data_IF_866020310940
#
_entry.id   IF_866020310940
#
_cell.length_a   1.000
_cell.length_b   1.000
_cell.length_c   1.000
_cell.angle_alpha   90.00
_cell.angle_beta   90.00
_cell.angle_gamma   90.00
#
_symmetry.space_group_name_H-M   'P 1'
#
loop_
_entity.id
_entity.type
_entity.pdbx_description
1 polymer ?
#
# COMPACT_ATOMS: atom_id res chain seq x y z
N UNK A 1 5.88 -25.02 18.35
CA UNK A 1 5.18 -23.94 18.76
C UNK A 1 4.54 -23.94 20.05
N UNK A 2 3.69 -24.78 20.80
CA UNK A 2 3.43 -24.85 22.22
C UNK A 2 2.86 -26.26 22.88
N UNK A 3 3.03 -27.27 22.12
CA UNK A 3 3.30 -28.76 22.20
C UNK A 3 2.39 -29.02 23.23
N UNK A 4 2.08 -29.72 24.36
CA UNK A 4 1.17 -30.10 25.49
C UNK A 4 -0.04 -28.99 25.38
N UNK A 5 0.94 -27.61 25.88
CA UNK A 5 0.33 -26.36 26.09
C UNK A 5 -1.28 -26.62 25.42
N UNK A 6 -0.91 -26.56 24.29
CA UNK A 6 -2.39 -26.61 23.02
C UNK A 6 -3.23 -27.81 23.55
N UNK A 7 -2.83 -28.64 23.62
CA UNK A 7 -3.79 -30.12 23.94
C UNK A 7 -4.41 -29.86 25.12
N UNK A 8 -3.78 -29.18 26.26
CA UNK A 8 -4.26 -29.24 27.64
C UNK A 8 -5.15 -27.55 27.46
N UNK A 9 -5.21 -26.53 26.75
CA UNK A 9 -5.77 -25.57 26.59
C UNK A 9 -7.27 -26.16 25.77
N UNK A 10 -7.23 -27.35 25.28
CA UNK A 10 -8.66 -27.83 24.76
C UNK A 10 -8.96 -29.00 25.27
N UNK A 11 -8.53 -29.32 26.83
CA UNK A 11 -8.83 -30.29 26.72
C UNK A 11 -10.26 -30.89 27.50
N UNK A 12 -10.91 -31.57 26.66
CA UNK A 12 -12.40 -31.92 26.79
C UNK A 12 -13.36 -31.39 25.57
N UNK A 13 -13.02 -30.23 25.33
CA UNK A 13 -13.61 -30.17 23.59
C UNK A 13 -13.54 -30.71 22.91
N UNK A 14 -14.84 -31.01 22.14
CA UNK A 14 -15.06 -31.73 21.10
C UNK A 14 -13.98 -30.97 19.88
N UNK A 15 -12.62 -32.07 18.79
CA UNK A 15 -12.28 -31.26 17.97
C UNK A 15 -13.04 -31.05 16.99
N UNK A 16 -14.10 -31.34 16.61
CA UNK A 16 -14.80 -31.04 15.46
C UNK A 16 -15.28 -29.78 15.71
N UNK A 17 -16.06 -29.63 16.82
CA UNK A 17 -16.58 -28.33 16.90
C UNK A 17 -15.53 -27.44 17.08
N UNK A 18 -14.87 -27.48 18.09
CA UNK A 18 -13.50 -26.57 17.85
C UNK A 18 -13.50 -25.94 16.71
N UNK A 19 -12.55 -26.62 15.75
CA UNK A 19 -12.62 -26.65 14.34
C UNK A 19 -14.24 -25.89 13.53
N UNK A 20 -15.39 -26.18 13.22
CA UNK A 20 -15.93 -25.45 13.01
C UNK A 20 -16.46 -24.40 13.74
N UNK A 21 -16.25 -23.72 14.82
CA UNK A 21 -16.35 -21.93 15.91
C UNK A 21 -14.94 -21.58 14.63
N UNK A 22 -13.83 -21.96 14.93
CA UNK A 22 -12.85 -21.67 14.29
C UNK A 22 -12.99 -20.89 12.78
N UNK A 23 -13.53 -22.35 11.90
CA UNK A 23 -13.72 -21.74 11.16
C UNK A 23 -14.63 -21.24 10.57
N UNK A 24 -15.85 -21.26 11.12
CA UNK A 24 -16.52 -20.01 11.22
C UNK A 24 -16.28 -18.47 11.02
N UNK A 25 -15.22 -18.22 12.75
CA UNK A 25 -14.74 -16.68 12.91
C UNK A 25 -13.78 -16.51 12.15
N UNK A 26 -13.11 -17.30 11.17
CA UNK A 26 -12.10 -16.96 10.20
C UNK A 26 -12.01 -17.04 9.02
N UNK A 27 -13.79 -17.21 8.34
CA UNK A 27 -14.16 -17.19 7.29
C UNK A 27 -14.19 -15.42 6.99
N UNK A 28 -14.35 -14.66 7.63
CA UNK A 28 -14.53 -13.11 7.22
C UNK A 28 -12.67 -12.37 7.06
N UNK A 29 -11.46 -13.57 7.52
CA UNK A 29 -10.03 -13.61 7.25
C UNK A 29 -9.47 -13.27 5.99
N UNK A 30 -8.63 -12.67 5.98
CA UNK A 30 -7.84 -13.05 4.54
C UNK A 30 -6.38 -13.64 4.95
N UNK A 31 -6.31 -14.37 3.54
CA UNK A 31 -5.02 -15.37 4.12
C UNK A 31 -4.04 -14.52 4.63
N UNK A 32 -3.56 -13.27 4.22
CA UNK A 32 -2.11 -12.10 5.18
C UNK A 32 -2.50 -12.07 6.57
N UNK A 33 -4.20 -11.63 6.91
CA UNK A 33 -4.28 -11.50 8.50
C UNK A 33 -4.07 -12.49 9.23
N UNK A 34 -4.36 -13.97 8.73
CA UNK A 34 -4.26 -15.24 9.03
C UNK A 34 -2.51 -15.05 9.35
N UNK A 35 -1.48 -14.89 8.15
CA UNK A 35 -0.45 -14.69 8.44
C UNK A 35 0.33 -14.12 9.33
N UNK A 36 0.01 -12.81 9.87
CA UNK A 36 -0.07 -12.17 10.72
C UNK A 36 -0.59 -12.51 12.00
N UNK A 37 -1.47 -13.15 12.45
CA UNK A 37 -1.55 -13.80 13.37
C UNK A 37 -0.54 -14.82 14.08
N UNK A 38 -0.51 -15.87 12.65
CA UNK A 38 0.70 -16.75 13.02
C UNK A 38 2.21 -16.51 13.36
N UNK A 39 2.41 -14.90 13.08
CA UNK A 39 3.63 -15.02 12.93
C UNK A 39 3.64 -14.19 13.93
N UNK A 40 2.53 -13.33 14.85
CA UNK A 40 2.70 -12.90 16.14
C UNK A 40 2.60 -13.92 17.29
N UNK A 41 1.86 -14.92 16.74
CA UNK A 41 1.73 -16.13 17.92
C UNK A 41 3.51 -17.06 18.18
N UNK A 42 4.46 -16.69 17.36
CA UNK A 42 5.72 -17.18 17.73
C UNK A 42 6.32 -16.56 18.62
N UNK A 43 5.68 -15.35 19.11
CA UNK A 43 6.87 -14.61 19.98
C UNK A 43 6.03 -14.63 21.42
N UNK A 44 4.81 -15.23 21.60
CA UNK A 44 4.25 -15.75 22.37
C UNK A 44 4.86 -16.96 23.18
N UNK A 45 4.69 -17.41 24.45
CA UNK A 45 4.93 -18.70 25.00
C UNK A 45 3.73 -19.46 25.35
N UNK A 46 2.57 -19.19 25.22
CA UNK A 46 0.90 -19.79 25.32
C UNK A 46 -0.03 -19.62 24.47
N UNK A 47 -0.26 -20.88 23.88
CA UNK A 47 -1.50 -20.92 22.79
C UNK A 47 -2.43 -20.00 22.95
N UNK A 48 -2.76 -19.15 21.86
CA UNK A 48 -3.66 -17.73 21.91
C UNK A 48 -4.93 -18.63 22.06
N UNK A 49 -6.46 -18.16 22.65
CA UNK A 49 -7.29 -18.25 22.57
C UNK A 49 -8.06 -17.70 21.16
N UNK A 50 -8.99 -18.38 20.41
CA UNK A 50 -10.00 -17.38 19.24
C UNK A 50 -9.73 -16.19 19.28
N UNK A 51 -10.81 -15.27 20.34
CA UNK A 51 -10.57 -14.01 20.44
C UNK A 51 -9.10 -13.13 20.45
N UNK A 52 -8.18 -13.96 21.12
CA UNK A 52 -7.00 -13.82 21.37
C UNK A 52 -6.52 -13.31 19.81
N UNK A 53 -6.20 -14.33 18.86
CA UNK A 53 -5.81 -14.99 17.79
C UNK A 53 -6.44 -14.20 17.01
N UNK A 54 -7.47 -13.56 16.94
CA UNK A 54 -8.42 -12.35 16.01
C UNK A 54 -8.14 -11.34 16.12
N UNK A 55 -7.63 -10.55 17.65
CA UNK A 55 -6.74 -9.38 17.75
C UNK A 55 -5.46 -9.51 17.55
N UNK A 56 -4.63 -10.69 17.37
CA UNK A 56 -3.40 -10.62 16.82
C UNK A 56 -3.28 -10.55 15.53
N UNK A 57 -4.17 -11.43 14.49
CA UNK A 57 -4.52 -10.88 13.28
C UNK A 57 -4.85 -10.00 12.36
N UNK A 58 -5.75 -8.93 13.26
CA UNK A 58 -6.10 -7.56 13.14
C UNK A 58 -5.35 -6.69 14.10
N UNK A 59 -3.66 -6.49 14.86
CA UNK A 59 -3.42 -5.30 15.59
C UNK A 59 -4.38 -4.31 15.11
N UNK A 60 -4.92 -3.51 16.38
CA UNK A 60 -5.35 -2.09 16.42
C UNK A 60 -4.15 -0.97 15.66
N UNK A 61 -3.94 -0.86 14.37
CA UNK A 61 -3.48 0.33 13.96
C UNK A 61 -3.48 1.80 14.84
N UNK A 62 -2.52 2.03 15.27
CA UNK A 62 -3.03 3.74 15.96
C UNK A 62 -2.75 4.47 14.83
N UNK A 63 -3.89 5.59 14.76
CA UNK A 63 -4.19 6.33 13.87
C UNK A 63 -2.72 7.51 14.08
N UNK A 64 -2.57 7.95 15.00
CA UNK A 64 -1.32 8.66 14.81
C UNK A 64 0.36 8.13 14.26
N UNK A 65 0.42 7.06 14.42
CA UNK A 65 1.99 6.80 14.33
C UNK A 65 1.39 6.00 12.73
N UNK A 66 0.20 5.73 12.07
CA UNK A 66 -0.12 5.42 10.89
C UNK A 66 -0.07 6.85 9.88
N UNK A 67 -0.50 8.01 10.62
CA UNK A 67 -0.38 9.30 9.45
C UNK A 67 1.00 9.51 10.06
N UNK A 68 1.94 9.32 10.49
CA UNK A 68 3.32 9.52 10.92
C UNK A 68 3.56 9.09 9.47
N UNK A 69 3.30 7.41 9.41
CA UNK A 69 3.94 6.35 8.49
C UNK A 69 3.59 7.08 7.12
N UNK A 70 2.10 7.70 6.65
CA UNK A 70 1.31 8.21 5.77
C UNK A 70 2.50 9.26 5.03
N UNK A 71 2.78 10.77 5.99
CA UNK A 71 3.30 11.52 5.66
C UNK A 71 4.79 11.17 4.92
N UNK A 72 5.87 10.38 5.61
CA UNK A 72 6.98 9.56 5.30
C UNK A 72 7.01 9.15 4.24
N UNK A 73 5.97 7.82 3.46
CA UNK A 73 6.11 7.24 2.55
C UNK A 73 4.81 8.08 1.78
N UNK A 74 4.42 8.86 1.52
CA UNK A 74 4.52 10.29 0.32
C UNK A 74 5.50 11.04 0.38
N UNK A 75 6.53 11.01 1.33
CA UNK A 75 7.88 11.67 0.76
C UNK A 75 8.44 10.72 -0.11
N UNK A 76 8.62 9.39 0.34
CA UNK A 76 9.07 8.33 -0.88
C UNK A 76 8.74 7.97 -1.93
N UNK A 77 6.90 8.44 -1.80
CA UNK A 77 6.35 8.10 -3.06
C UNK A 77 6.88 9.15 -4.65
N UNK A 78 8.11 10.39 -4.79
CA UNK A 78 7.52 10.96 -5.67
C UNK A 78 9.47 10.30 -6.22
N UNK A 79 9.90 9.01 -5.72
CA UNK A 79 11.14 8.61 -5.74
C UNK A 79 10.78 7.20 -6.15
N UNK A 80 9.39 6.75 -5.72
CA UNK A 80 8.75 5.10 -6.34
C UNK A 80 9.89 4.48 -5.30
N UNK A 81 9.61 4.73 -3.60
CA UNK A 81 10.48 3.98 -2.45
C UNK A 81 9.19 3.94 -1.44
N UNK A 82 8.10 4.02 -1.79
CA UNK A 82 7.13 3.97 -1.32
C UNK A 82 7.06 2.38 -0.63
N UNK A 83 7.02 2.13 0.56
CA UNK A 83 6.97 0.92 1.74
C UNK A 83 5.68 1.27 2.50
N UNK A 84 4.12 0.69 2.42
CA UNK A 84 2.79 1.01 3.28
C UNK A 84 3.16 -0.52 4.11
N UNK A 85 3.26 -0.40 5.49
CA UNK A 85 2.47 -1.49 6.68
C UNK A 85 1.55 -1.95 6.38
N UNK A 86 0.23 -1.71 6.02
CA UNK A 86 -1.00 -1.50 5.89
C UNK A 86 -1.42 -0.79 3.94
N UNK A 87 -2.26 -1.57 3.48
CA UNK A 87 -3.13 -1.00 2.69
C UNK A 87 -4.29 -0.08 2.96
N UNK A 88 -4.77 0.14 3.94
CA UNK A 88 -5.50 0.79 4.31
C UNK A 88 -4.97 2.28 4.72
N UNK A 89 -3.59 2.23 4.97
CA UNK A 89 -2.99 3.40 5.45
C UNK A 89 -3.09 4.20 3.76
N UNK A 90 -2.67 3.60 2.84
CA UNK A 90 -2.42 4.34 1.42
C UNK A 90 -3.78 4.74 1.15
N UNK A 91 -4.44 4.28 1.26
CA UNK A 91 -6.03 4.05 0.60
C UNK A 91 -6.65 5.64 1.43
N UNK A 92 -6.66 5.48 2.99
CA UNK A 92 -6.80 6.72 3.91
C UNK A 92 -6.26 7.60 2.76
N UNK A 93 -4.82 7.85 2.51
CA UNK A 93 -4.10 8.89 2.52
C UNK A 93 -4.85 9.71 0.74
N UNK A 94 -4.78 8.63 0.45
CA UNK A 94 -5.68 8.75 -1.22
C UNK A 94 -6.80 10.20 -0.68
N UNK A 95 -7.81 9.74 -0.01
CA UNK A 95 -8.90 10.93 0.63
C UNK A 95 -8.56 12.28 0.83
N UNK A 96 -7.19 12.37 1.17
CA UNK A 96 -7.16 13.57 1.47
C UNK A 96 -5.95 14.39 0.10
N UNK A 97 -6.22 16.03 0.02
CA UNK A 97 -4.83 16.32 -0.97
C UNK A 97 -3.46 16.04 -0.19
N UNK A 98 -2.57 15.47 -1.04
CA UNK A 98 -1.03 15.47 -0.43
C UNK A 98 -0.55 16.24 0.27
N UNK A 99 -0.94 17.74 -0.35
CA UNK A 99 -0.50 19.02 0.33
C UNK A 99 -1.08 19.55 1.71
N UNK A 100 -2.26 18.71 2.33
CA UNK A 100 -2.86 18.81 3.52
C UNK A 100 -2.35 17.92 4.25
N UNK A 101 -1.98 16.79 4.13
CA UNK A 101 -1.51 15.52 4.98
C UNK A 101 0.27 15.87 5.65
N UNK A 102 1.05 16.71 4.50
CA UNK A 102 2.43 17.09 4.82
C UNK A 102 2.32 18.46 5.36
N UNK A 103 1.35 19.35 5.35
CA UNK A 103 1.55 20.84 6.19
C UNK A 103 0.92 20.46 7.14
N UNK A 104 -0.40 19.38 7.37
CA UNK A 104 -1.06 19.75 8.96
C UNK A 104 0.01 19.22 9.95
N UNK A 105 -0.31 19.48 11.01
CA UNK A 105 0.63 18.58 12.37
C UNK A 105 -0.98 17.49 12.52
N UNK A 106 -0.62 16.50 13.07
CA UNK A 106 -1.17 15.66 13.40
C UNK A 106 -2.82 16.28 14.49
N UNK A 107 -2.71 16.66 15.31
CA UNK A 107 -3.47 17.47 16.15
C UNK A 107 -4.91 18.05 15.01
N UNK A 108 -4.83 18.50 14.17
CA UNK A 108 -5.14 19.15 13.39
C UNK A 108 -6.26 18.61 12.35
N UNK A 109 -5.89 17.28 12.10
CA UNK A 109 -6.09 16.70 11.19
C UNK A 109 -6.64 15.02 11.97
N UNK A 110 -6.68 15.11 13.34
CA UNK A 110 -6.83 13.65 13.93
C UNK A 110 -8.76 13.56 13.56
N UNK A 111 -8.99 14.09 13.78
CA UNK A 111 -10.56 13.67 13.89
C UNK A 111 -11.29 12.72 12.61
N UNK A 112 -10.83 13.63 11.20
CA UNK A 112 -10.91 13.15 9.84
C UNK A 112 -9.81 12.12 9.78
N UNK A 113 -8.56 12.03 10.16
CA UNK A 113 -7.74 10.98 9.77
C UNK A 113 -8.25 9.42 10.09
N UNK A 114 -8.12 9.47 11.76
CA UNK A 114 -8.56 8.65 12.56
C UNK A 114 -10.23 8.14 11.61
N UNK A 115 -11.09 8.59 11.16
CA UNK A 115 -12.49 8.03 10.88
C UNK A 115 -11.88 7.96 9.14
N UNK A 116 -11.53 8.10 8.33
CA UNK A 116 -11.26 7.96 7.06
C UNK A 116 -10.25 6.56 7.34
N UNK A 117 -9.46 6.33 8.14
CA UNK A 117 -8.74 4.88 8.02
C UNK A 117 -9.78 3.55 8.84
N UNK A 118 -10.44 4.66 9.66
CA UNK A 118 -11.49 3.04 10.07
C UNK A 118 -12.00 2.56 9.24
N UNK A 119 -12.48 3.73 8.11
CA UNK A 119 -13.73 3.25 7.41
C UNK A 119 -12.62 2.40 6.39
N UNK A 120 -11.34 3.22 5.93
CA UNK A 120 -10.83 1.92 5.30
C UNK A 120 -10.70 0.22 5.95
N UNK A 121 -9.79 0.37 7.49
CA UNK A 121 -9.56 -0.62 7.77
C UNK A 121 -10.93 -1.71 7.57
N UNK A 122 -12.37 -0.63 7.71
CA UNK A 122 -13.67 -1.47 7.76
C UNK A 122 -13.93 -2.44 6.29
N UNK A 123 -13.98 -1.91 5.15
CA UNK A 123 -13.58 -2.17 4.25
C UNK A 123 -12.80 -3.80 4.26
N UNK A 124 -11.89 -3.94 4.69
CA UNK A 124 -11.40 -5.25 4.54
C UNK A 124 -10.41 -5.81 3.64
N UNK A 125 -11.09 -5.11 1.95
CA UNK A 125 -10.36 -5.64 1.28
C UNK A 125 -9.63 -3.95 0.45
N UNK A 126 -8.88 -4.20 -0.22
CA UNK A 126 -8.21 -3.02 -0.76
C UNK A 126 -7.69 -3.43 -2.70
N UNK A 127 -7.87 -2.62 -3.63
CA UNK A 127 -6.99 -2.99 -4.66
C UNK A 127 -5.49 -2.82 -4.64
N UNK A 128 -4.55 -3.25 -5.34
CA UNK A 128 -2.78 -2.86 -5.10
C UNK A 128 -3.02 -1.59 -5.44
N UNK A 129 -1.89 -1.16 -4.45
CA UNK A 129 -1.32 0.09 -4.67
C UNK A 129 -0.90 0.25 -6.16
N UNK A 130 -1.44 1.38 -6.40
CA UNK A 130 -0.56 1.78 -8.04
C UNK A 130 0.73 2.32 -7.68
N UNK A 131 1.64 1.58 -8.43
CA UNK A 131 3.05 2.54 -8.51
C UNK A 131 3.10 3.84 -9.09
N UNK A 132 3.88 4.59 -9.16
CA UNK A 132 3.72 6.31 -9.35
C UNK A 132 4.32 6.47 -10.59
N UNK A 133 3.95 5.81 -11.90
CA UNK A 133 4.52 5.84 -13.19
C UNK A 133 5.62 7.29 -13.24
N UNK A 134 6.64 7.36 -13.23
CA UNK A 134 7.42 8.46 -13.52
C UNK A 134 6.81 9.20 -14.68
N UNK A 135 5.99 10.24 -14.48
CA UNK A 135 5.43 11.11 -16.02
C UNK A 135 6.96 11.53 -16.69
N UNK A 136 7.12 10.78 -17.62
CA UNK A 136 7.86 11.05 -18.95
C UNK A 136 7.37 12.67 -19.22
N UNK A 137 9.07 13.34 -19.46
CA UNK A 137 9.01 14.76 -19.50
C UNK A 137 7.75 15.25 -20.65
N UNK A 138 7.76 16.28 -19.90
CA UNK A 138 6.15 17.06 -20.88
C UNK A 138 6.45 17.15 -22.80
N UNK A 139 5.97 16.67 -23.60
CA UNK A 139 6.14 16.42 -25.11
C UNK A 139 6.82 18.28 -25.20
N UNK A 140 8.34 18.07 -25.48
CA UNK A 140 8.28 19.80 -25.37
C UNK A 140 9.88 19.73 -24.44
N UNK A 141 9.92 19.15 -23.62
CA UNK A 141 11.69 18.83 -23.47
C UNK A 141 12.82 18.23 -23.87
N UNK A 142 12.58 17.44 -25.46
CA UNK A 142 13.45 17.31 -25.88
C UNK A 142 14.50 18.34 -26.67
N UNK A 143 15.53 19.04 -25.88
CA UNK A 143 16.34 19.76 -25.98
C UNK A 143 17.05 19.23 -27.55
N UNK A 144 16.84 19.56 -28.49
CA UNK A 144 16.96 18.61 -29.87
C UNK A 144 18.10 20.68 -29.85
N UNK A 145 19.68 19.54 -29.92
CA UNK A 145 20.63 20.56 -30.28
C UNK A 145 20.77 21.36 -31.07
N UNK A 146 20.20 22.34 -31.03
CA UNK A 146 20.60 23.31 -32.53
C UNK A 146 21.12 23.23 -33.66
N UNK A 147 22.87 22.79 -33.56
CA UNK A 147 23.24 22.07 -34.74
C UNK A 147 22.99 21.24 -35.65
N UNK A 148 22.14 19.92 -34.78
CA UNK A 148 21.51 19.27 -35.38
C UNK A 148 20.36 19.83 -36.04
N UNK A 149 19.28 20.77 -35.77
CA UNK A 149 18.15 20.94 -36.33
C UNK A 149 19.28 21.68 -37.61
N UNK A 150 19.84 22.37 -37.13
CA UNK A 150 20.62 23.45 -38.46
C UNK A 150 20.81 22.26 -39.29
N UNK A 151 21.41 21.09 -39.06
CA UNK A 151 21.92 20.41 -40.42
C UNK A 151 21.02 19.44 -40.93
N UNK A 152 19.99 19.29 -40.21
CA UNK A 152 18.16 18.69 -40.38
C UNK A 152 17.67 19.62 -41.68
N UNK A 153 17.36 20.99 -41.33
CA UNK A 153 16.97 22.03 -42.40
C UNK A 153 17.96 22.29 -43.68
N UNK A 154 19.31 22.20 -43.10
CA UNK A 154 20.21 22.09 -44.64
C UNK A 154 19.93 20.86 -45.36
N UNK A 155 19.99 19.50 -45.04
CA UNK A 155 19.54 18.36 -46.19
C UNK A 155 18.15 18.47 -46.18
N UNK A 156 17.44 19.36 -45.56
CA UNK A 156 15.73 19.31 -46.41
C UNK A 156 15.38 20.18 -47.35
N UNK A 157 16.50 21.12 -47.57
CA UNK A 157 16.20 22.43 -48.19
C UNK A 157 17.12 21.73 -49.62
N UNK A 158 18.46 21.09 -49.54
CA UNK A 158 19.02 20.29 -50.49
C UNK A 158 17.98 20.00 -51.40
N UNK A 159 17.62 18.53 -50.52
CA UNK A 159 16.44 17.82 -50.99
C UNK A 159 15.43 18.51 -52.11
N UNK A 160 14.84 19.03 -51.24
CA UNK A 160 13.84 20.11 -51.86
C UNK A 160 14.05 21.08 -53.34
N UNK A 161 15.77 21.33 -52.92
CA UNK A 161 16.21 22.44 -54.54
C UNK A 161 16.45 21.21 -55.68
N UNK A 162 16.16 19.96 -55.35
CA UNK A 162 16.89 18.76 -56.19
C UNK A 162 15.06 18.82 -57.03
N UNK A 163 15.37 19.48 -58.34
CA UNK A 163 13.80 19.09 -58.98
C UNK A 163 13.48 17.55 -59.25
N UNK A 164 11.88 17.49 -58.86
CA UNK A 164 11.48 16.17 -59.52
C UNK A 164 11.44 16.05 -61.20
N UNK A 165 12.29 15.23 -61.75
CA UNK A 165 12.23 14.33 -62.50
C UNK A 165 12.19 15.36 -63.93
N UNK A 166 13.34 15.66 -64.75
CA UNK A 166 13.39 15.02 -65.88
C UNK A 166 13.38 13.09 -65.91
N UNK A 167 13.18 13.05 -67.25
CA UNK A 167 12.99 11.52 -67.76
C UNK A 167 14.06 11.23 -68.29
#
# INVERSE_FOLDING_TARGET
MYGQKFTDQWRGVDPTYLKSVWSEELASFSVDEIKRGLAACRTRPWPPTLPEFLSLSRPPIDPESAFIEAVRELRKRETNEDTWSHPAIFWATRLFATQDLMGMPYVGIKNRWTKALNEQLELGTWPEIPQRLIELPAPGQTAVDPAKVKQYLAELRERMSRPVGER
#
